data_IF_088751938959
#
_entry.id   IF_088751938959
#
_cell.length_a   1.000
_cell.length_b   1.000
_cell.length_c   1.000
_cell.angle_alpha   90.00
_cell.angle_beta   90.00
_cell.angle_gamma   90.00
#
_symmetry.space_group_name_H-M   'P 1'
#
loop_
_entity.id
_entity.type
_entity.pdbx_description
1 polymer ?
#
# COMPACT_ATOMS: atom_id res chain seq x y z
N UNK A 1 -9.17 15.09 6.96
CA UNK A 1 -9.16 14.31 6.28
C UNK A 1 -9.62 14.20 5.02
N UNK A 2 -10.25 15.39 4.25
CA UNK A 2 -10.53 15.46 2.98
C UNK A 2 -9.84 15.50 1.80
N UNK A 3 -8.50 15.96 2.11
CA UNK A 3 -7.49 16.44 1.58
C UNK A 3 -6.50 15.01 1.16
N UNK A 4 -6.72 13.90 2.09
CA UNK A 4 -5.86 12.96 2.25
C UNK A 4 -6.62 11.52 2.23
N UNK A 5 -7.80 11.59 1.40
CA UNK A 5 -8.51 10.36 0.82
C UNK A 5 -8.72 10.53 -0.58
N UNK A 6 -9.54 9.82 -1.31
CA UNK A 6 -10.16 9.97 -2.54
C UNK A 6 -11.61 10.25 -2.93
N UNK A 7 -12.11 9.61 -1.81
CA UNK A 7 -13.64 10.38 -1.39
C UNK A 7 -12.83 12.17 -1.16
N UNK A 8 -12.50 12.87 -1.33
CA UNK A 8 -12.36 14.06 -0.77
C UNK A 8 -13.66 14.80 0.50
N UNK A 9 -13.45 13.43 1.29
CA UNK A 9 -14.51 14.24 2.52
C UNK A 9 -14.03 13.42 3.40
N UNK A 10 -14.77 14.04 4.25
CA UNK A 10 -14.53 13.73 6.12
C UNK A 10 -13.85 14.88 7.05
N UNK A 11 -13.62 14.83 8.01
CA UNK A 11 -13.30 15.99 9.27
C UNK A 11 -11.69 15.99 9.17
N UNK A 12 -11.20 16.25 10.25
CA UNK A 12 -9.73 17.29 10.55
C UNK A 12 -9.26 15.25 11.60
N UNK A 13 -8.33 14.55 10.97
CA UNK A 13 -7.33 14.18 12.15
C UNK A 13 -7.08 15.13 12.97
N UNK A 14 -6.69 14.21 14.33
CA UNK A 14 -6.07 15.16 15.91
C UNK A 14 -4.88 15.46 15.17
N UNK A 15 -3.76 15.05 14.90
CA UNK A 15 -2.70 15.18 13.88
C UNK A 15 -2.06 14.56 12.65
N UNK A 16 -1.75 15.02 12.12
CA UNK A 16 -1.33 14.30 10.60
C UNK A 16 0.48 14.63 10.13
N UNK A 17 1.17 13.31 10.38
CA UNK A 17 2.42 13.55 10.09
C UNK A 17 3.19 12.89 9.00
N UNK A 18 3.77 13.34 8.46
CA UNK A 18 4.70 12.78 7.38
C UNK A 18 6.33 12.10 7.58
N UNK A 19 6.33 11.03 8.09
CA UNK A 19 7.69 10.54 8.32
C UNK A 19 8.70 10.80 6.97
N UNK A 20 9.88 11.40 7.43
CA UNK A 20 10.92 11.12 6.41
C UNK A 20 11.91 9.78 6.25
N UNK A 21 11.81 9.03 7.41
CA UNK A 21 12.47 7.73 7.39
C UNK A 21 12.10 6.60 8.27
N UNK A 22 12.67 5.81 8.67
CA UNK A 22 11.38 5.01 9.74
C UNK A 22 12.05 5.22 10.98
N UNK A 23 13.17 5.42 11.28
CA UNK A 23 13.52 6.26 12.76
C UNK A 23 12.77 7.00 13.24
N UNK A 24 11.94 7.78 12.39
CA UNK A 24 10.45 8.95 12.64
C UNK A 24 9.48 8.00 12.98
N UNK A 25 9.33 6.79 12.54
CA UNK A 25 7.73 5.98 12.49
C UNK A 25 8.14 5.66 13.64
N UNK A 26 9.55 5.14 13.96
CA UNK A 26 9.91 4.74 15.77
C UNK A 26 9.79 5.33 16.67
N UNK A 27 9.90 6.56 16.61
CA UNK A 27 9.65 7.65 17.74
C UNK A 27 8.06 7.79 17.77
N UNK A 28 7.85 8.55 16.52
CA UNK A 28 6.00 8.09 16.53
C UNK A 28 5.24 7.28 17.12
N UNK A 29 5.53 5.75 16.69
CA UNK A 29 5.19 4.78 17.55
C UNK A 29 5.23 4.69 18.85
N UNK A 30 6.36 4.89 19.27
CA UNK A 30 6.85 4.99 21.02
C UNK A 30 6.06 6.17 21.64
N UNK A 31 6.21 7.50 21.07
CA UNK A 31 5.89 8.86 21.78
C UNK A 31 3.66 8.61 21.61
N UNK A 32 3.28 7.81 20.25
CA UNK A 32 1.87 7.61 20.85
C UNK A 32 1.61 6.41 22.11
N UNK A 33 2.43 5.69 21.70
CA UNK A 33 1.71 4.48 22.69
C UNK A 33 2.14 5.33 24.14
N UNK A 34 2.88 5.96 24.59
CA UNK A 34 3.44 6.57 25.83
C UNK A 34 2.44 7.50 26.10
N UNK A 35 1.57 8.40 25.11
CA UNK A 35 0.53 9.19 25.64
C UNK A 35 -0.43 8.75 25.56
N UNK A 36 -0.55 7.31 25.07
CA UNK A 36 -2.14 6.25 24.48
C UNK A 36 -2.86 7.28 23.39
N UNK A 37 -2.06 7.61 22.53
CA UNK A 37 -2.41 8.11 21.48
C UNK A 37 -3.00 7.15 20.07
N UNK A 38 -4.05 6.98 19.65
CA UNK A 38 -4.30 6.59 18.47
C UNK A 38 -3.57 6.30 17.21
N UNK A 39 -2.54 5.34 16.98
CA UNK A 39 -1.73 6.08 15.57
C UNK A 39 -2.80 5.36 14.11
N UNK A 40 -3.15 5.60 13.00
CA UNK A 40 -3.28 4.70 12.36
C UNK A 40 -2.02 5.46 10.77
N UNK A 41 -1.68 3.95 10.11
CA UNK A 41 -0.57 4.48 8.99
C UNK A 41 -1.86 4.35 7.94
N UNK A 42 -1.96 5.39 6.70
CA UNK A 42 -2.31 5.72 5.69
C UNK A 42 -1.52 6.13 4.55
N UNK A 43 -1.60 5.14 3.41
CA UNK A 43 -1.35 5.30 2.20
C UNK A 43 -1.97 6.07 1.27
N UNK A 44 -2.55 5.83 -0.05
CA UNK A 44 -3.06 7.23 -0.36
C UNK A 44 -4.41 7.43 -0.67
N UNK A 45 -5.41 6.86 0.91
CA UNK A 45 -6.86 7.17 1.37
C UNK A 45 -7.19 6.24 0.43
N UNK A 46 -6.78 5.91 -0.57
CA UNK A 46 -8.41 5.32 -1.09
C UNK A 46 -8.93 4.26 -1.31
N UNK A 47 -8.82 3.56 0.48
CA UNK A 47 -9.63 2.29 0.67
C UNK A 47 -10.67 3.25 2.11
N UNK A 48 -10.49 4.46 2.60
CA UNK A 48 -10.91 5.39 3.85
C UNK A 48 -12.32 5.85 3.23
N UNK A 49 -13.14 5.76 4.31
CA UNK A 49 -14.48 6.72 4.68
C UNK A 49 -14.13 7.37 5.98
N UNK A 50 -14.18 8.75 6.05
CA UNK A 50 -13.32 9.35 7.62
C UNK A 50 -14.90 9.89 7.68
N UNK A 51 -15.25 10.13 8.77
CA UNK A 51 -16.46 10.81 9.42
C UNK A 51 -16.60 12.38 9.43
N UNK A 52 -17.51 13.44 9.19
CA UNK A 52 -17.33 14.11 9.13
C UNK A 52 -16.97 15.06 10.52
N UNK A 53 -17.33 14.28 11.45
CA UNK A 53 -16.44 14.62 13.15
C UNK A 53 -15.01 14.58 13.20
N UNK A 54 -14.05 13.76 12.32
CA UNK A 54 -13.06 13.61 11.74
C UNK A 54 -12.65 12.05 13.05
N UNK A 55 -11.43 11.78 12.80
CA UNK A 55 -10.85 11.02 13.52
C UNK A 55 -9.95 11.34 15.03
N UNK A 56 -10.07 11.13 15.70
CA UNK A 56 -9.41 11.32 17.36
C UNK A 56 -8.24 10.03 17.00
N UNK A 57 -7.25 10.40 16.43
CA UNK A 57 -5.76 9.91 16.39
C UNK A 57 -5.03 10.22 15.66
N UNK A 58 -3.43 10.35 15.70
CA UNK A 58 -2.11 10.68 15.02
C UNK A 58 -2.06 9.72 13.60
N UNK A 59 -2.36 10.25 12.46
CA UNK A 59 -2.51 9.88 11.10
C UNK A 59 -1.23 9.95 10.24
N UNK A 60 -0.48 8.79 10.41
CA UNK A 60 0.93 8.60 9.50
C UNK A 60 0.70 8.67 8.41
N UNK A 61 1.62 9.35 7.05
CA UNK A 61 1.00 9.26 5.88
C UNK A 61 2.36 8.78 5.19
N UNK A 62 2.66 8.26 4.81
CA UNK A 62 4.25 7.66 3.94
C UNK A 62 4.05 8.15 2.48
N UNK A 63 4.23 9.49 2.41
CA UNK A 63 4.79 10.40 1.15
C UNK A 63 5.83 9.26 0.61
N UNK A 64 6.92 10.90 -0.50
CA UNK A 64 7.34 10.50 -1.22
C UNK A 64 8.65 9.57 -0.78
N UNK A 65 9.17 10.33 0.58
CA UNK A 65 10.45 9.27 0.86
C UNK A 65 10.44 8.14 1.17
N UNK A 66 8.79 7.81 0.85
CA UNK A 66 8.61 6.16 1.00
C UNK A 66 8.01 5.98 -0.71
N UNK A 67 8.44 6.15 -1.25
CA UNK A 67 8.08 5.70 -2.93
C UNK A 67 9.53 5.42 -3.74
N UNK A 68 10.22 4.80 -3.02
CA UNK A 68 11.43 4.07 -3.58
C UNK A 68 11.06 2.76 -4.42
N UNK A 69 11.53 2.80 -5.67
CA UNK A 69 11.40 0.81 -6.14
C UNK A 69 12.68 0.72 -6.50
N UNK A 70 13.09 -0.76 -6.32
CA UNK A 70 13.99 -0.96 -7.13
C UNK A 70 14.09 -2.80 -7.80
N UNK A 71 14.73 -3.51 -8.37
CA UNK A 71 15.16 -5.09 -8.00
C UNK A 71 15.90 -4.84 -7.26
N UNK A 72 15.56 -6.20 -6.91
CA UNK A 72 16.49 -6.80 -5.86
C UNK A 72 17.19 -8.33 -6.58
N UNK A 73 16.64 -9.22 -7.23
CA UNK A 73 17.17 -9.78 -8.79
C UNK A 73 16.38 -9.96 -9.88
N UNK A 74 16.74 -10.78 -10.31
CA UNK A 74 15.71 -10.69 -12.31
C UNK A 74 14.62 -10.91 -11.96
N UNK A 75 14.05 -11.28 -10.98
CA UNK A 75 12.53 -11.62 -10.70
C UNK A 75 12.01 -11.01 -9.17
N UNK A 76 12.85 -10.17 -8.75
CA UNK A 76 12.33 -9.84 -7.19
C UNK A 76 12.07 -8.27 -7.62
N UNK A 77 11.05 -7.82 -7.14
CA UNK A 77 10.79 -5.78 -6.90
C UNK A 77 10.86 -5.91 -5.38
N UNK A 78 12.01 -4.98 -4.87
CA UNK A 78 11.61 -4.32 -3.52
C UNK A 78 10.58 -2.78 -3.76
N UNK A 79 9.89 -2.99 -2.90
CA UNK A 79 8.88 -1.44 -3.34
C UNK A 79 9.01 -0.77 -2.03
N UNK A 80 9.30 0.56 -1.18
CA UNK A 80 8.89 1.25 -0.24
C UNK A 80 7.52 1.35 0.15
N UNK A 81 6.72 1.40 0.96
CA UNK A 81 5.49 1.28 1.65
C UNK A 81 4.48 2.00 0.96
N UNK A 82 5.15 3.52 0.85
CA UNK A 82 4.59 4.72 0.49
C UNK A 82 4.46 4.66 -1.45
N UNK A 83 4.84 3.60 -2.11
CA UNK A 83 5.60 3.68 -3.76
C UNK A 83 4.06 3.66 -4.27
N UNK A 84 3.41 4.42 -5.18
CA UNK A 84 2.01 4.13 -5.90
C UNK A 84 2.14 2.99 -6.77
N UNK A 85 0.66 2.24 -6.57
CA UNK A 85 0.82 0.75 -7.06
C UNK A 85 1.13 0.91 -8.60
N UNK A 86 0.38 2.36 -8.90
CA UNK A 86 0.48 2.15 -10.76
C UNK A 86 1.73 2.39 -11.30
N UNK A 87 3.02 3.27 -10.29
CA UNK A 87 4.69 2.95 -10.73
C UNK A 87 4.46 1.70 -10.06
N UNK A 88 4.70 1.01 -9.32
CA UNK A 88 5.14 -0.03 -9.40
C UNK A 88 4.81 -1.29 -10.45
N UNK A 89 3.34 -1.39 -10.73
CA UNK A 89 2.89 -1.73 -11.67
C UNK A 89 4.04 -1.84 -13.09
N UNK A 90 4.16 -0.50 -13.38
CA UNK A 90 5.14 0.21 -14.72
C UNK A 90 6.47 -0.17 -14.47
N UNK A 91 6.89 -0.18 -13.29
CA UNK A 91 8.44 -0.56 -13.03
C UNK A 91 8.81 -1.91 -13.48
N UNK A 92 7.77 -2.84 -13.22
CA UNK A 92 7.37 -4.60 -13.73
C UNK A 92 7.37 -4.75 -14.69
N UNK A 93 6.58 -4.02 -15.23
CA UNK A 93 6.82 -3.79 -17.27
C UNK A 93 8.02 -3.36 -17.33
N UNK A 94 8.41 -2.02 -17.29
CA UNK A 94 9.77 -2.41 -17.89
C UNK A 94 11.00 -3.24 -17.55
N UNK A 95 10.79 -3.60 -16.75
CA UNK A 95 11.60 -4.98 -16.48
C UNK A 95 11.36 -6.21 -17.23
N UNK A 96 10.42 -6.20 -17.74
CA UNK A 96 9.40 -7.69 -18.02
C UNK A 96 9.28 -8.49 -17.19
N UNK A 97 8.63 -8.37 -16.37
CA UNK A 97 8.03 -8.92 -15.27
C UNK A 97 6.26 -8.99 -14.87
N UNK A 98 5.99 -10.34 -15.00
CA UNK A 98 4.56 -10.40 -14.95
C UNK A 98 4.01 -10.61 -13.51
N UNK A 99 2.95 -10.80 -13.30
CA UNK A 99 2.33 -10.98 -11.80
C UNK A 99 1.67 -9.83 -11.52
N UNK A 100 2.21 -8.28 -11.92
CA UNK A 100 1.28 -7.21 -11.12
C UNK A 100 0.55 -6.32 -11.90
N UNK A 101 0.00 -7.00 -12.99
CA UNK A 101 -0.93 -6.51 -14.50
C UNK A 101 -2.27 -6.01 -13.33
N UNK A 102 -2.92 -7.28 -12.72
CA UNK A 102 -4.18 -6.91 -11.96
C UNK A 102 -4.16 -5.83 -11.31
N UNK A 103 -3.22 -5.23 -10.51
CA UNK A 103 -3.00 -3.98 -9.96
C UNK A 103 -2.87 -2.68 -10.64
N UNK A 104 -2.45 -2.81 -11.58
CA UNK A 104 -2.12 -1.60 -12.71
C UNK A 104 -3.08 0.08 -12.81
N UNK A 105 -4.53 -0.86 -12.11
CA UNK A 105 -5.66 -0.07 -12.37
C UNK A 105 -6.22 0.41 -10.68
N UNK A 106 -5.47 0.18 -9.77
CA UNK A 106 -5.61 0.35 -7.92
C UNK A 106 -5.17 1.84 -7.95
N UNK A 107 -6.11 2.70 -7.50
CA UNK A 107 -5.37 3.93 -7.28
C UNK A 107 -4.70 3.82 -5.51
N UNK A 108 -3.89 2.94 -4.99
CA UNK A 108 -3.47 2.30 -3.79
C UNK A 108 -2.13 2.97 -3.88
N UNK A 109 -1.80 2.10 -2.97
CA UNK A 109 0.04 2.81 -2.76
C UNK A 109 0.47 1.10 -2.16
N UNK A 110 1.59 0.68 -2.38
CA UNK A 110 2.10 -0.91 -2.00
C UNK A 110 1.59 -0.98 -0.47
N UNK A 111 2.22 -0.60 0.55
CA UNK A 111 1.63 -1.02 1.58
C UNK A 111 0.37 -0.91 1.91
N UNK A 112 -0.36 0.08 1.42
CA UNK A 112 -2.10 -0.14 1.91
C UNK A 112 -2.63 -1.13 0.87
N UNK A 113 -2.15 -1.98 -0.32
CA UNK A 113 -2.13 -2.84 -1.02
C UNK A 113 -2.04 -4.64 -0.33
N UNK A 114 -0.39 -4.16 0.36
CA UNK A 114 -0.18 -5.62 1.30
C UNK A 114 -1.40 -5.76 2.26
N UNK A 115 -1.60 -4.10 3.09
CA UNK A 115 -2.27 -4.15 4.35
C UNK A 115 -3.57 -5.08 4.01
N UNK A 116 -4.03 -4.70 2.75
CA UNK A 116 -5.71 -5.15 2.24
C UNK A 116 -5.47 -6.17 1.77
N UNK A 117 -4.92 -6.70 1.32
CA UNK A 117 -4.13 -7.81 0.44
C UNK A 117 -5.41 -7.29 -0.97
N UNK A 118 -4.62 -6.59 -1.36
CA UNK A 118 -5.47 -5.91 -2.69
C UNK A 118 -5.35 -6.73 -3.97
N UNK A 119 -6.92 -6.96 -4.51
CA UNK A 119 -6.51 -7.72 -5.66
C UNK A 119 -8.09 -7.23 -6.69
N UNK A 120 -7.68 -7.75 -7.84
CA UNK A 120 -8.71 -7.36 -8.73
C UNK A 120 -9.02 -8.14 -10.17
N UNK A 121 -9.47 -8.33 -10.58
CA UNK A 121 -9.69 -9.21 -12.05
C UNK A 121 -9.16 -10.77 -11.75
N UNK A 122 -9.15 -11.21 -10.52
CA UNK A 122 -9.03 -12.48 -10.06
C UNK A 122 -7.35 -12.79 -9.66
N UNK A 123 -6.35 -11.88 -9.81
CA UNK A 123 -5.41 -11.50 -9.17
C UNK A 123 -5.25 -10.62 -7.67
N UNK A 124 -4.37 -10.93 -6.59
CA UNK A 124 -4.36 -10.11 -5.29
C UNK A 124 -3.01 -9.85 -5.30
N UNK A 125 -2.66 -9.55 -4.15
CA UNK A 125 -1.18 -9.34 -3.72
C UNK A 125 -0.62 -10.41 -2.86
N UNK A 126 -1.41 -11.69 -2.28
CA UNK A 126 -0.85 -12.83 -1.47
C UNK A 126 -0.47 -13.53 -3.24
N UNK A 127 -0.71 -13.20 -4.35
CA UNK A 127 -0.29 -14.20 -5.06
C UNK A 127 1.60 -13.85 -5.64
N UNK A 128 1.71 -12.78 -5.40
CA UNK A 128 3.67 -12.48 -5.53
C UNK A 128 3.99 -11.68 -4.41
N UNK A 129 3.70 -11.02 -3.53
CA UNK A 129 4.15 -10.61 -2.13
C UNK A 129 4.08 -11.94 -1.07
N UNK A 130 5.43 -11.69 -1.17
CA UNK A 130 6.45 -12.60 -0.13
C UNK A 130 6.57 -12.19 1.21
N UNK A 131 7.08 -11.30 1.04
CA UNK A 131 7.89 -10.72 2.55
C UNK A 131 7.21 -8.93 2.81
N UNK A 132 7.29 -8.27 4.02
CA UNK A 132 7.16 -6.94 4.25
C UNK A 132 7.68 -6.84 5.29
N UNK A 133 8.18 -5.57 5.15
CA UNK A 133 9.19 -5.11 6.13
C UNK A 133 8.27 -3.75 7.03
N UNK A 134 8.20 -3.49 8.56
CA UNK A 134 7.59 -3.16 9.16
C UNK A 134 8.08 -2.62 10.51
N UNK A 135 7.33 -1.51 11.13
CA UNK A 135 7.69 -0.78 12.69
C UNK A 135 6.94 -2.07 13.35
N UNK A 136 6.79 -2.39 14.28
CA UNK A 136 5.70 -2.93 15.18
C UNK A 136 5.30 -2.07 16.29
N UNK A 137 4.39 -2.29 16.82
CA UNK A 137 3.78 -1.36 18.21
C UNK A 137 4.56 -1.41 19.12
N UNK A 138 5.74 -1.28 19.47
CA UNK A 138 6.90 -1.34 20.40
C UNK A 138 7.78 0.12 19.73
N UNK A 139 7.77 -0.33 18.40
CA UNK A 139 8.71 1.08 17.62
C UNK A 139 10.07 0.32 17.50
N UNK A 140 9.92 -1.14 17.14
CA UNK A 140 11.00 -2.06 16.94
C UNK A 140 10.96 -2.36 15.17
N UNK A 141 11.60 -2.07 14.58
CA UNK A 141 12.04 -3.17 12.90
C UNK A 141 11.86 -4.55 13.06
N UNK A 142 10.58 -4.79 12.27
CA UNK A 142 10.58 -6.36 12.29
C UNK A 142 9.91 -6.41 10.55
N UNK A 143 9.99 -7.52 10.49
CA UNK A 143 9.91 -8.16 8.82
C UNK A 143 8.63 -9.69 9.53
N UNK A 144 7.48 -9.76 8.33
CA UNK A 144 6.69 -10.93 8.28
C UNK A 144 7.17 -11.83 6.79
N UNK A 145 7.04 -12.77 6.67
CA UNK A 145 7.24 -13.33 5.36
C UNK A 145 6.29 -14.67 5.12
N UNK A 146 5.57 -14.98 3.74
CA UNK A 146 5.14 -15.72 3.29
C UNK A 146 3.69 -16.49 4.15
N UNK A 147 3.65 -17.39 5.00
CA UNK A 147 2.24 -17.51 5.61
C UNK A 147 2.26 -16.72 6.60
N UNK A 148 3.05 -15.91 7.51
CA UNK A 148 2.87 -14.61 8.61
C UNK A 148 2.10 -13.71 7.99
N UNK A 149 2.44 -13.80 6.83
CA UNK A 149 1.25 -12.32 6.32
C UNK A 149 0.13 -12.76 6.58
N UNK A 150 -0.58 -13.80 6.39
CA UNK A 150 -1.88 -14.21 6.80
C UNK A 150 -2.54 -13.36 6.07
N UNK A 151 -2.23 -14.00 4.77
CA UNK A 151 -2.51 -12.62 2.84
C UNK A 151 -4.19 -13.46 3.23
N UNK A 152 -5.27 -12.91 3.19
CA UNK A 152 -7.06 -13.53 3.22
C UNK A 152 -7.56 -12.18 2.21
N UNK A 153 -9.04 -12.93 1.49
CA UNK A 153 -10.16 -11.94 1.20
C UNK A 153 -9.56 -10.48 2.25
N UNK A 154 -9.66 -9.31 1.87
CA UNK A 154 -9.32 -7.78 2.90
C UNK A 154 -8.67 -8.08 3.74
N UNK A 155 -7.76 -8.82 4.12
CA UNK A 155 -7.26 -9.03 5.53
C UNK A 155 -5.25 -9.57 4.94
N UNK A 156 -4.83 -9.03 5.81
CA UNK A 156 -3.37 -9.46 6.32
C UNK A 156 -3.00 -8.97 8.21
N UNK A 157 -2.00 -10.21 8.50
CA UNK A 157 -1.75 -9.86 9.76
C UNK A 157 -1.43 -8.88 10.45
N UNK A 158 -1.21 -7.86 9.56
CA UNK A 158 -1.25 -6.08 9.72
C UNK A 158 -2.60 -5.54 10.63
N UNK A 159 -3.51 -5.71 9.88
CA UNK A 159 -4.98 -5.73 10.49
C UNK A 159 -5.16 -5.74 12.47
N UNK A 160 -4.39 -7.47 12.33
CA UNK A 160 -4.63 -7.94 13.73
C UNK A 160 -3.11 -7.10 14.79
N UNK A 161 -1.65 -6.79 14.10
CA UNK A 161 -0.75 -6.52 14.80
C UNK A 161 -0.73 -4.83 15.02
N UNK A 162 -1.12 -4.27 14.54
CA UNK A 162 -1.31 -2.73 14.23
C UNK A 162 0.24 -2.23 13.74
N UNK A 163 0.98 -3.36 13.47
CA UNK A 163 2.08 -2.87 12.95
C UNK A 163 1.81 -1.76 11.53
N UNK A 164 3.04 -1.04 11.38
CA UNK A 164 3.29 0.60 10.17
C UNK A 164 4.40 -0.54 8.81
N UNK A 165 3.81 -0.99 7.86
CA UNK A 165 4.14 -1.38 6.96
C UNK A 165 5.43 -0.43 6.60
N UNK A 166 6.61 -0.65 6.05
CA UNK A 166 7.24 -0.25 5.42
C UNK A 166 8.21 -0.21 4.45
N UNK A 167 7.92 -1.49 4.05
CA UNK A 167 8.73 -1.83 2.59
C UNK A 167 7.88 -3.15 2.36
N UNK A 168 8.08 -3.82 1.13
CA UNK A 168 7.50 -5.01 0.45
C UNK A 168 8.60 -6.02 -0.21
N UNK A 169 8.42 -6.69 -0.59
CA UNK A 169 9.12 -7.62 -1.49
C UNK A 169 7.93 -8.51 -2.72
N UNK A 170 8.46 -8.81 -3.84
CA UNK A 170 7.42 -9.07 -4.60
C UNK A 170 8.19 -10.00 -5.50
N UNK A 171 7.92 -11.36 -5.79
CA UNK A 171 8.12 -12.27 -6.41
C UNK A 171 7.68 -12.44 -7.69
N UNK A 172 7.86 -12.32 -8.80
CA UNK A 172 7.87 -11.81 -10.13
C UNK A 172 8.01 -13.01 -11.05
N UNK A 173 7.26 -12.78 -12.26
CA UNK A 173 8.03 -14.21 -13.47
C UNK A 173 8.90 -12.99 -14.65
N UNK A 174 9.62 -13.35 -15.15
CA UNK A 174 9.69 -12.91 -16.67
C UNK A 174 8.21 -13.21 -17.49
N UNK A 175 8.23 -12.64 -18.39
CA UNK A 175 7.29 -12.45 -19.44
C UNK A 175 7.47 -11.99 -20.49
N UNK A 176 6.90 -11.77 -21.66
CA UNK A 176 6.60 -11.11 -22.69
C UNK A 176 6.38 -9.47 -22.80
N UNK A 177 6.73 -8.73 -22.86
CA UNK A 177 6.59 -7.45 -22.38
C UNK A 177 5.27 -6.81 -23.53
N UNK A 178 4.97 -7.60 -24.20
CA UNK A 178 4.08 -7.12 -25.28
C UNK A 178 2.61 -7.81 -24.85
N UNK A 179 2.66 -8.87 -24.18
CA UNK A 179 1.56 -9.66 -23.24
C UNK A 179 1.28 -8.66 -21.88
N UNK A 180 2.59 -8.62 -21.13
CA UNK A 180 2.40 -7.89 -20.10
C UNK A 180 1.33 -6.22 -20.39
N UNK A 181 1.96 -5.62 -21.38
CA UNK A 181 1.07 -4.50 -21.63
C UNK A 181 -0.47 -4.41 -22.17
N UNK A 182 -0.57 -5.67 -23.16
CA UNK A 182 -2.06 -5.85 -23.94
C UNK A 182 -3.14 -6.35 -21.81
N UNK A 183 -1.99 -7.03 -21.44
CA UNK A 183 -3.20 -7.67 -20.10
C UNK A 183 -3.07 -6.16 -19.32
N UNK A 184 -2.31 -5.33 -19.11
CA UNK A 184 -2.53 -3.62 -18.06
C UNK A 184 -3.38 -3.13 -19.17
N UNK A 185 -3.49 -2.82 -20.39
CA UNK A 185 -4.50 -2.28 -21.17
C UNK A 185 -5.78 -2.86 -20.95
N UNK A 186 -6.28 -4.02 -20.88
CA UNK A 186 -7.47 -4.36 -21.19
C UNK A 186 -8.01 -4.48 -19.52
N UNK A 187 -7.22 -4.51 -18.30
CA UNK A 187 -7.90 -4.80 -17.36
C UNK A 187 -8.37 -3.23 -17.02
N UNK A 188 -7.34 -1.97 -17.06
CA UNK A 188 -7.56 -0.57 -17.29
C UNK A 188 -8.81 -0.16 -17.79
N UNK A 189 -8.71 -0.63 -19.36
CA UNK A 189 -10.08 -0.85 -20.23
C UNK A 189 -11.34 -1.29 -19.20
N UNK A 190 -11.57 -2.06 -19.28
CA UNK A 190 -13.08 -2.68 -18.17
C UNK A 190 -12.56 -2.29 -16.65
N UNK A 191 -11.79 -1.55 -16.32
CA UNK A 191 -11.65 -0.43 -14.83
C UNK A 191 -12.87 0.58 -15.67
N UNK A 192 -12.35 1.34 -16.28
CA UNK A 192 -12.91 2.71 -16.96
C UNK A 192 -14.04 2.09 -17.56
N UNK A 193 -14.62 0.95 -18.11
CA UNK A 193 -15.75 0.64 -18.57
C UNK A 193 -16.75 0.74 -17.10
N UNK A 194 -16.64 0.24 -16.09
CA UNK A 194 -17.46 0.03 -15.24
C UNK A 194 -17.49 1.01 -14.01
N UNK A 195 -16.51 1.51 -14.04
CA UNK A 195 -16.35 2.66 -12.93
C UNK A 195 -16.33 4.31 -13.24
N UNK A 196 -17.11 5.21 -12.84
CA UNK A 196 -16.75 6.59 -12.76
C UNK A 196 -15.74 6.71 -12.35
N UNK A 197 -14.50 7.04 -13.06
CA UNK A 197 -13.54 7.43 -12.79
C UNK A 197 -13.51 9.13 -12.46
N UNK A 198 -13.93 10.04 -13.20
CA UNK A 198 -14.41 11.11 -12.99
C UNK A 198 -14.96 11.88 -11.60
N UNK A 199 -15.56 10.97 -10.73
CA UNK A 199 -15.95 11.23 -9.45
C UNK A 199 -14.85 10.31 -8.15
N UNK A 200 -14.92 11.22 -7.41
CA UNK A 200 -14.50 10.55 -6.22
C UNK A 200 -14.72 9.52 -5.66
N UNK A 201 -13.75 8.44 -5.51
CA UNK A 201 -14.35 6.97 -5.11
C UNK A 201 -13.29 6.32 -4.41
N UNK A 202 -13.28 5.70 -3.56
CA UNK A 202 -12.42 4.38 -2.63
C UNK A 202 -12.74 2.94 -2.90
#
# INVERSE_FOLDING_TARGET
MSLHTTFKIGGNARLVVYPQNEEQISELVKCAKAENVRLIAVGNGSNLLVDDDGIDACVLILGEPFSQIKLIDDETIYAKAGAKLIALCRFAYEHSLSGLEFAYGIPGSAGGAAFMNAGAYGGEMKDVLYKCEHIDKNGDRGFLENDDLKLSYRHSAYYDNGAVITGLYLKLKKGEKSEIKEKMDDLIGRRRAKQPLEYPSA
#
